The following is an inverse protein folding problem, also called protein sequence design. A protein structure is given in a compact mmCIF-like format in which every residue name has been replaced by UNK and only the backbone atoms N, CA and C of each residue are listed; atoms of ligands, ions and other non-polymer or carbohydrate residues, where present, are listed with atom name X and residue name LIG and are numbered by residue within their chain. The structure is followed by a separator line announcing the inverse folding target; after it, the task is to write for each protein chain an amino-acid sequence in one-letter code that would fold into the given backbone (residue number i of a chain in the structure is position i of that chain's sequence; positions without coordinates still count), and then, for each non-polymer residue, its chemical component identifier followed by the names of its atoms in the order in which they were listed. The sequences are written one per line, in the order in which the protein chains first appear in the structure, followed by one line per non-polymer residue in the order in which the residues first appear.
data_IF_481785231485
#
_entry.id   IF_481785231485
#
_cell.length_a   1.000
_cell.length_b   1.000
_cell.length_c   1.000
_cell.angle_alpha   90.00
_cell.angle_beta   90.00
_cell.angle_gamma   90.00
#
_symmetry.space_group_name_H-M   'P 1'
#
loop_
_entity.id
_entity.type
_entity.pdbx_description
1 polymer ?
#
# COMPACT_ATOMS: atom_id res chain seq x y z
N UNK A 1 -0.95 6.73 -13.93
CA UNK A 1 0.45 5.88 -14.47
C UNK A 1 1.08 5.09 -13.51
N UNK A 2 0.33 3.49 -13.53
CA UNK A 2 1.57 2.73 -12.60
C UNK A 2 2.85 2.26 -12.95
N UNK A 3 3.74 2.60 -12.76
CA UNK A 3 5.16 2.37 -12.52
C UNK A 3 5.70 1.15 -12.82
N UNK A 4 4.76 0.23 -12.17
CA UNK A 4 4.92 -1.48 -12.06
C UNK A 4 4.29 -2.21 -13.27
N UNK A 5 3.74 -1.72 -13.98
CA UNK A 5 2.85 -2.26 -15.11
C UNK A 5 4.73 -2.34 -16.39
N UNK A 6 5.79 -2.69 -15.35
CA UNK A 6 6.77 -3.35 -16.88
C UNK A 6 6.50 -4.49 -17.79
N UNK A 7 5.33 -4.11 -18.62
CA UNK A 7 5.42 -5.78 -19.40
C UNK A 7 6.75 -5.54 -20.33
N UNK A 8 7.06 -6.89 -20.81
CA UNK A 8 7.76 -6.95 -22.13
C UNK A 8 7.94 -6.22 -22.55
N UNK A 9 8.68 -5.53 -23.20
CA UNK A 9 8.95 -4.79 -23.95
C UNK A 9 8.26 -2.91 -23.50
N UNK A 10 8.63 -3.01 -22.10
CA UNK A 10 7.87 -1.39 -21.68
C UNK A 10 9.58 -0.51 -21.93
N UNK A 11 9.18 0.68 -22.87
CA UNK A 11 9.79 1.53 -22.62
C UNK A 11 10.72 2.60 -21.46
N UNK A 12 12.31 2.59 -21.17
CA UNK A 12 12.50 2.92 -19.95
C UNK A 12 11.38 4.21 -19.80
N UNK A 13 11.84 5.34 -20.89
CA UNK A 13 10.91 6.46 -20.49
C UNK A 13 9.73 6.41 -19.83
N UNK A 14 8.75 5.21 -20.03
CA UNK A 14 7.33 4.97 -19.52
C UNK A 14 7.20 4.81 -18.37
N UNK A 15 8.64 4.01 -17.43
CA UNK A 15 8.72 3.91 -15.72
C UNK A 15 8.03 4.68 -15.44
N UNK A 16 8.33 6.10 -14.95
CA UNK A 16 8.47 7.10 -14.21
C UNK A 16 8.14 8.29 -15.46
N UNK A 17 7.05 8.86 -14.87
CA UNK A 17 6.99 10.05 -15.85
C UNK A 17 8.10 11.37 -15.45
N UNK A 18 8.77 10.97 -14.67
CA UNK A 18 10.22 12.62 -14.74
C UNK A 18 11.03 11.84 -16.17
N UNK A 19 10.80 10.79 -16.57
CA UNK A 19 11.94 10.04 -17.38
C UNK A 19 11.26 10.54 -18.45
N UNK A 20 10.05 10.65 -19.08
CA UNK A 20 9.35 11.37 -20.12
C UNK A 20 9.76 12.59 -20.35
N UNK A 21 9.77 13.75 -19.49
CA UNK A 21 10.89 14.67 -19.44
C UNK A 21 12.29 15.14 -19.46
N UNK A 22 12.77 14.11 -19.02
CA UNK A 22 14.34 13.54 -18.92
C UNK A 22 14.61 12.69 -19.65
N UNK A 23 14.47 11.94 -20.72
CA UNK A 23 14.92 10.57 -21.12
C UNK A 23 16.41 10.46 -21.51
N UNK A 24 17.52 11.13 -21.34
CA UNK A 24 18.59 10.79 -21.03
C UNK A 24 19.00 10.41 -19.91
N UNK A 25 18.23 10.16 -18.97
CA UNK A 25 18.52 9.79 -17.79
C UNK A 25 18.62 8.10 -17.97
N UNK A 26 18.09 7.29 -18.37
CA UNK A 26 17.27 5.92 -18.81
C UNK A 26 18.27 5.89 -20.32
N UNK A 27 19.09 6.45 -20.74
CA UNK A 27 19.86 6.38 -21.97
C UNK A 27 20.51 4.90 -22.23
N UNK A 28 20.47 3.87 -22.60
CA UNK A 28 20.79 2.46 -23.26
C UNK A 28 19.83 1.85 -22.11
N UNK A 29 19.15 1.54 -21.08
CA UNK A 29 18.75 0.94 -20.06
C UNK A 29 17.92 0.00 -20.63
N UNK A 30 17.11 -0.98 -19.51
CA UNK A 30 15.95 -1.16 -19.76
C UNK A 30 15.18 -0.86 -19.20
N UNK A 31 13.69 -0.96 -18.76
CA UNK A 31 12.78 -0.76 -18.18
C UNK A 31 13.27 -1.34 -16.67
N UNK A 32 13.55 -2.68 -16.93
CA UNK A 32 13.99 -3.42 -15.88
C UNK A 32 15.18 -2.96 -15.26
N UNK A 33 16.25 -2.55 -15.16
CA UNK A 33 17.13 -1.77 -14.79
C UNK A 33 17.44 -0.37 -14.64
N UNK A 34 16.11 0.11 -15.07
CA UNK A 34 15.57 1.49 -14.30
C UNK A 34 15.45 1.43 -13.25
N UNK A 35 14.48 0.29 -12.87
CA UNK A 35 13.72 -0.07 -12.19
C UNK A 35 14.82 -0.50 -10.64
N UNK A 36 15.28 -1.15 -10.86
CA UNK A 36 16.23 -1.67 -10.20
C UNK A 36 17.56 -1.00 -9.74
N UNK A 37 17.87 0.05 -10.11
CA UNK A 37 18.90 1.14 -10.18
C UNK A 37 17.91 1.91 -9.25
N UNK A 38 16.68 2.44 -9.33
CA UNK A 38 16.18 3.49 -8.72
C UNK A 38 15.90 2.39 -7.48
N UNK A 39 15.64 1.64 -7.26
CA UNK A 39 15.59 0.79 -5.62
C UNK A 39 16.85 1.45 -5.00
N UNK A 40 17.85 0.68 -5.35
CA UNK A 40 19.26 0.73 -5.43
C UNK A 40 19.70 2.06 -4.83
N UNK A 41 19.50 3.21 -5.51
CA UNK A 41 20.05 4.21 -5.53
C UNK A 41 19.12 5.12 -4.18
N UNK A 42 18.16 4.37 -3.90
CA UNK A 42 16.84 4.98 -2.73
C UNK A 42 16.97 4.66 -1.41
N UNK A 43 17.57 3.22 -1.42
CA UNK A 43 17.76 2.64 -0.71
C UNK A 43 18.98 2.80 0.08
N UNK A 44 20.33 3.31 -0.83
CA UNK A 44 21.36 3.91 -0.32
C UNK A 44 21.33 5.12 0.20
N UNK A 45 20.67 5.87 -0.82
CA UNK A 45 19.84 6.93 -0.10
C UNK A 45 19.62 7.43 1.81
N UNK A 46 18.58 6.19 1.87
CA UNK A 46 17.87 6.12 2.70
C UNK A 46 19.16 5.72 3.99
N UNK A 47 19.86 5.04 3.47
CA UNK A 47 20.71 4.09 4.58
C UNK A 47 21.81 5.33 4.97
N UNK A 48 22.18 6.43 3.86
CA UNK A 48 23.10 7.43 4.26
C UNK A 48 22.21 8.92 5.27
N UNK A 49 21.57 8.76 4.81
CA UNK A 49 20.53 10.20 5.12
C UNK A 49 20.14 9.85 6.51
N UNK A 50 19.26 8.63 6.70
CA UNK A 50 18.49 8.27 8.03
C UNK A 50 19.16 6.96 8.97
N UNK A 51 20.07 6.47 8.26
CA UNK A 51 20.73 5.69 9.27
C UNK A 51 20.34 4.12 9.27
N UNK A 52 18.96 4.29 8.35
CA UNK A 52 18.09 2.88 8.23
C UNK A 52 17.75 2.29 6.57
N UNK A 53 18.34 0.94 6.82
CA UNK A 53 17.94 0.41 5.30
C UNK A 53 16.12 0.36 5.29
N UNK A 54 15.51 0.38 4.01
CA UNK A 54 14.13 0.21 4.16
C UNK A 54 13.64 -1.42 4.12
N UNK A 55 12.84 -1.29 5.60
CA UNK A 55 12.25 -2.69 5.86
C UNK A 55 11.07 -3.49 5.22
N UNK A 56 10.53 -2.64 3.77
CA UNK A 56 9.62 -3.17 2.98
C UNK A 56 9.57 -2.49 1.91
N UNK A 57 8.59 -2.62 0.74
CA UNK A 57 8.48 -1.85 -0.48
C UNK A 57 7.13 -1.47 -0.86
N UNK A 58 7.11 -0.31 -0.91
CA UNK A 58 5.46 0.38 -1.62
C UNK A 58 5.58 0.71 -2.85
N UNK A 59 5.01 0.36 -3.81
CA UNK A 59 5.03 0.95 -5.48
C UNK A 59 4.12 2.25 -5.04
N UNK A 60 5.07 3.18 -6.44
CA UNK A 60 3.90 4.38 -6.52
C UNK A 60 2.74 4.06 -7.39
N UNK A 61 1.31 4.12 -6.95
CA UNK A 61 0.18 4.14 -7.02
C UNK A 61 -0.65 2.98 -6.90
N UNK A 62 -0.26 1.94 -6.96
CA UNK A 62 -0.27 0.82 -6.85
C UNK A 62 -0.96 0.28 -8.40
N UNK A 63 -1.36 -1.17 -8.05
CA UNK A 63 -1.67 -1.92 -9.16
C UNK A 63 -2.84 -3.19 -8.59
N UNK A 64 -4.14 -2.91 -9.23
CA UNK A 64 -5.21 -4.08 -8.95
C UNK A 64 -4.85 -5.29 -8.68
N UNK A 65 -3.58 -6.29 -9.85
CA UNK A 65 -2.99 -7.01 -9.67
C UNK A 65 -1.84 -7.45 -8.93
N UNK A 66 -1.54 -6.39 -8.20
CA UNK A 66 -0.79 -6.37 -7.44
C UNK A 66 0.86 -6.67 -8.26
N UNK A 67 1.59 -8.14 -7.86
CA UNK A 67 2.99 -8.70 -8.46
C UNK A 67 2.24 -10.62 -9.41
N UNK A 68 0.88 -10.34 -9.21
CA UNK A 68 0.70 -11.38 -9.65
C UNK A 68 0.76 -11.77 -11.21
N UNK A 69 1.20 -12.98 -11.57
CA UNK A 69 1.96 -13.42 -12.99
C UNK A 69 3.21 -12.76 -13.24
N UNK A 70 3.82 -12.14 -12.40
CA UNK A 70 4.94 -11.06 -12.49
C UNK A 70 6.42 -11.84 -11.67
N UNK A 71 6.75 -13.32 -11.91
CA UNK A 71 7.58 -13.77 -10.85
C UNK A 71 8.32 -13.55 -11.15
N UNK A 72 9.03 -12.86 -12.29
CA UNK A 72 9.90 -11.94 -12.86
C UNK A 72 10.47 -10.52 -11.74
N UNK A 73 9.52 -10.04 -11.18
CA UNK A 73 9.68 -9.05 -10.31
C UNK A 73 9.50 -9.68 -8.71
N UNK A 74 8.69 -10.38 -9.12
CA UNK A 74 8.65 -10.90 -7.38
C UNK A 74 10.31 -11.39 -7.28
N UNK A 75 10.83 -11.88 -7.86
CA UNK A 75 12.42 -12.20 -7.86
C UNK A 75 13.48 -11.30 -7.90
N UNK A 76 13.10 -10.46 -8.58
CA UNK A 76 13.81 -8.70 -8.29
C UNK A 76 13.88 -8.45 -6.80
N UNK A 77 12.48 -8.50 -6.26
CA UNK A 77 12.38 -7.65 -5.15
C UNK A 77 12.90 -8.13 -4.02
N UNK A 78 13.34 -9.69 -3.94
CA UNK A 78 13.62 -10.82 -3.18
C UNK A 78 15.22 -10.76 -3.50
N UNK A 79 15.87 -10.82 -4.70
CA UNK A 79 17.12 -10.13 -4.75
C UNK A 79 17.82 -9.23 -4.48
N UNK A 80 17.15 -7.85 -4.54
CA UNK A 80 17.22 -6.99 -3.78
C UNK A 80 17.36 -6.65 -2.42
N UNK A 81 16.81 -7.86 -1.42
CA UNK A 81 17.05 -8.11 -0.56
C UNK A 81 15.35 -7.41 0.44
N UNK A 82 14.61 -7.06 -0.49
CA UNK A 82 13.19 -6.94 -0.19
C UNK A 82 12.23 -8.49 0.12
N UNK A 83 11.62 -8.64 1.35
CA UNK A 83 10.84 -9.77 1.90
C UNK A 83 9.61 -9.94 1.75
N UNK A 84 9.16 -8.70 1.78
CA UNK A 84 7.67 -7.88 1.80
C UNK A 84 7.44 -6.81 0.70
N UNK A 85 6.08 -6.67 -0.11
CA UNK A 85 6.22 -5.34 -1.46
C UNK A 85 4.74 -5.33 -0.56
N UNK A 86 4.38 -3.60 -1.14
CA UNK A 86 3.05 -3.09 -0.76
C UNK A 86 2.72 -2.60 -2.38
N UNK A 87 2.24 -3.34 -3.06
CA UNK A 87 1.67 -3.12 -4.37
C UNK A 87 0.57 -3.53 -4.80
N UNK A 88 0.01 -4.27 -4.10
CA UNK A 88 -1.62 -4.24 -4.50
C UNK A 88 -2.12 -3.15 -4.23
N UNK A 89 -3.48 -2.50 -5.03
CA UNK A 89 -4.30 -1.61 -4.65
C UNK A 89 -5.64 -2.03 -5.39
N UNK A 90 -6.41 -1.88 -4.50
CA UNK A 90 -7.99 -2.50 -5.17
C UNK A 90 -8.89 -0.72 -5.75
N UNK A 91 -9.26 -0.74 -6.48
CA UNK A 91 -10.53 0.28 -7.33
C UNK A 91 -11.53 0.22 -6.73
N UNK A 92 -12.10 1.19 -5.53
CA UNK A 92 -13.28 1.24 -5.57
C UNK A 92 -14.10 1.95 -5.99
N UNK A 93 -15.17 2.24 -6.87
CA UNK A 93 -16.15 3.61 -7.31
C UNK A 93 -16.61 3.85 -6.48
N UNK A 94 -16.12 5.25 -5.64
CA UNK A 94 -17.39 6.26 -5.09
C UNK A 94 -17.65 7.27 -5.58
N UNK A 95 -18.84 7.57 -4.84
CA UNK A 95 -19.41 8.92 -5.26
C UNK A 95 -18.49 10.08 -5.10
N UNK A 96 -18.03 11.33 -5.89
CA UNK A 96 -16.92 12.07 -5.73
C UNK A 96 -17.17 13.26 -4.70
N UNK A 97 -18.44 13.13 -4.23
CA UNK A 97 -19.12 14.71 -3.30
C UNK A 97 -20.31 13.46 -2.84
N UNK A 98 -20.23 14.28 -1.24
CA UNK A 98 -21.79 13.73 -0.56
C UNK A 98 -21.72 11.89 -0.45
N UNK A 99 -21.10 11.16 -0.32
CA UNK A 99 -20.94 9.67 -0.33
C UNK A 99 -21.64 9.22 0.70
N UNK A 100 -22.36 8.21 0.28
CA UNK A 100 -24.08 7.88 0.99
C UNK A 100 -23.55 6.45 1.21
N UNK A 101 -23.91 6.05 2.75
CA UNK A 101 -23.69 4.93 3.42
C UNK A 101 -23.42 3.15 2.49
N UNK A 102 -23.82 3.01 1.50
CA UNK A 102 -23.58 2.25 0.18
C UNK A 102 -22.47 2.72 -0.09
N UNK A 103 -22.40 3.92 -0.40
CA UNK A 103 -20.62 4.38 -1.13
C UNK A 103 -19.65 3.67 0.53
N UNK A 104 -19.95 3.59 1.61
CA UNK A 104 -19.03 3.71 2.91
C UNK A 104 -19.19 2.06 2.64
N UNK A 105 -20.11 1.42 2.63
CA UNK A 105 -20.46 -0.21 2.18
C UNK A 105 -19.13 -0.76 1.60
N UNK A 106 -19.59 -0.27 0.07
CA UNK A 106 -18.85 -0.69 -0.94
C UNK A 106 -16.86 -0.76 -0.64
N UNK A 107 -16.57 0.47 -0.14
CA UNK A 107 -15.49 0.21 0.84
C UNK A 107 -15.08 -0.49 1.78
N UNK A 108 -16.01 -0.87 2.33
CA UNK A 108 -15.87 -1.81 4.16
C UNK A 108 -15.18 -3.54 3.26
N UNK A 109 -16.93 -3.84 2.48
CA UNK A 109 -16.52 -4.89 1.83
C UNK A 109 -15.45 -5.41 0.71
N UNK A 110 -14.66 -4.01 0.23
CA UNK A 110 -13.64 -4.17 -0.31
C UNK A 110 -12.00 -4.44 0.43
N UNK A 111 -12.19 -4.11 1.65
CA UNK A 111 -10.99 -4.72 3.00
C UNK A 111 -10.55 -5.96 2.58
N UNK A 112 -11.63 -7.30 2.47
CA UNK A 112 -11.40 -8.58 2.50
C UNK A 112 -10.35 -8.49 1.07
N UNK A 113 -10.16 -7.81 -0.14
CA UNK A 113 -9.40 -7.68 -0.95
C UNK A 113 -8.09 -7.60 -0.03
N UNK A 114 -8.26 -6.49 0.70
CA UNK A 114 -6.97 -5.76 1.17
C UNK A 114 -6.13 -7.07 2.10
N UNK A 115 -6.09 -7.98 2.43
CA UNK A 115 -5.33 -8.79 3.16
C UNK A 115 -4.40 -9.24 2.97
N UNK A 116 -3.15 -9.62 3.54
CA UNK A 116 -1.52 -10.01 3.15
C UNK A 116 -1.81 -11.25 2.96
N UNK A 117 -0.78 -11.71 1.89
CA UNK A 117 -0.56 -12.90 1.39
C UNK A 117 0.64 -13.24 0.95
N UNK A 118 0.81 -14.81 0.30
CA UNK A 118 2.49 -14.95 0.16
C UNK A 118 2.43 -15.59 -1.32
N UNK A 119 3.19 -14.57 -2.03
CA UNK A 119 3.41 -15.53 -3.57
C UNK A 119 3.86 -16.57 -3.15
N UNK A 120 3.64 -16.85 -4.66
CA UNK A 120 4.64 -18.56 -4.91
C UNK A 120 5.99 -18.62 -4.67
N UNK A 121 6.38 -17.38 -5.25
CA UNK A 121 8.45 -16.97 -4.75
C UNK A 121 8.63 -16.82 -3.55
N UNK A 122 7.39 -16.93 -2.21
CA UNK A 122 7.72 -16.75 -1.20
C UNK A 122 7.88 -15.42 -0.67
N UNK A 123 7.63 -14.13 -1.79
CA UNK A 123 8.28 -13.02 -1.40
C UNK A 123 6.19 -12.54 -0.46
N UNK A 124 5.93 -11.88 0.21
CA UNK A 124 4.89 -11.72 0.85
C UNK A 124 4.07 -10.23 0.35
N UNK A 125 3.02 -10.07 -0.22
CA UNK A 125 2.07 -8.85 -0.41
C UNK A 125 1.36 -8.76 1.05
N UNK A 126 1.43 -7.10 1.24
CA UNK A 126 0.84 -6.56 1.56
C UNK A 126 0.05 -5.55 0.92
N UNK A 127 -1.09 -5.85 0.71
CA UNK A 127 -2.47 -4.60 -0.21
C UNK A 127 -2.63 -3.40 0.73
N UNK A 128 -2.72 -2.39 -0.16
CA UNK A 128 -2.80 -1.28 0.56
C UNK A 128 -4.63 -1.40 0.61
N UNK A 129 -5.13 -0.05 1.84
CA UNK A 129 -6.54 -0.63 1.67
C UNK A 129 -7.24 -0.19 0.51
N UNK A 130 -8.42 0.08 0.16
CA UNK A 130 -9.04 0.61 -0.48
C UNK A 130 -9.53 1.78 -0.75
N UNK A 131 -9.47 2.20 -0.21
CA UNK A 131 -9.17 4.08 0.00
C UNK A 131 -8.24 4.44 0.50
N UNK A 132 -7.76 6.07 0.23
CA UNK A 132 -7.11 6.93 0.96
C UNK A 132 -7.19 7.99 0.38
N UNK A 133 -6.87 9.13 0.97
CA UNK A 133 -6.60 10.66 0.81
C UNK A 133 -6.60 10.79 -0.58
N UNK A 134 -5.66 10.32 -1.42
CA UNK A 134 -5.57 10.83 -2.97
C UNK A 134 -6.80 10.42 -3.29
N UNK A 135 -7.99 9.43 -3.32
CA UNK A 135 -9.12 9.28 -3.63
C UNK A 135 -9.87 10.23 -3.16
N UNK A 136 -10.00 10.34 -2.00
CA UNK A 136 -11.17 11.11 -1.31
C UNK A 136 -11.21 12.36 -1.09
N UNK A 137 -9.67 13.20 -1.34
CA UNK A 137 -9.51 14.67 -1.44
C UNK A 137 -8.67 15.19 -2.97
N UNK A 138 -8.13 14.75 -3.44
CA UNK A 138 -7.07 15.02 -4.30
C UNK A 138 -7.46 15.23 -6.35
N UNK A 139 -8.81 14.49 -6.31
CA UNK A 139 -8.93 14.40 -7.77
C UNK A 139 -9.82 15.41 -8.31
N UNK A 140 -9.46 15.87 -9.21
CA UNK A 140 -10.36 16.99 -10.06
C UNK A 140 -11.92 17.33 -9.43
N UNK A 141 -12.29 15.94 -9.21
CA UNK A 141 -14.01 15.83 -9.35
C UNK A 141 -14.80 16.08 -7.87
N UNK A 142 -13.23 15.94 -7.13
CA UNK A 142 -13.45 15.14 -5.55
C UNK A 142 -13.81 16.15 -4.40
N UNK A 143 -14.47 15.78 -3.48
CA UNK A 143 -15.04 17.20 -2.84
C UNK A 143 -15.52 16.64 -0.95
N UNK A 144 -14.84 15.19 -0.81
CA UNK A 144 -15.29 14.89 0.42
C UNK A 144 -14.60 15.71 1.26
N UNK A 145 -15.64 16.05 2.37
CA UNK A 145 -15.30 16.52 3.56
C UNK A 145 -14.27 15.64 4.48
N UNK A 146 -13.38 16.54 5.43
CA UNK A 146 -12.97 15.44 6.72
C UNK A 146 -14.20 14.54 7.26
N UNK A 147 -15.35 15.36 7.53
CA UNK A 147 -16.29 14.23 8.11
C UNK A 147 -16.80 12.95 6.98
N UNK A 148 -16.60 13.47 6.19
CA UNK A 148 -16.74 12.27 5.30
C UNK A 148 -15.75 10.39 5.07
N UNK A 149 -14.11 11.22 5.12
CA UNK A 149 -13.31 10.67 5.23
C UNK A 149 -13.07 9.69 6.71
N UNK A 150 -13.52 10.73 7.81
CA UNK A 150 -13.68 10.11 9.04
C UNK A 150 -15.20 8.99 8.94
N UNK A 151 -15.85 9.00 8.85
CA UNK A 151 -16.88 8.11 8.47
C UNK A 151 -16.42 6.64 7.77
N UNK A 152 -15.51 7.30 6.81
CA UNK A 152 -15.15 5.84 5.92
C UNK A 152 -14.28 5.38 7.12
N UNK A 153 -13.16 6.12 7.52
CA UNK A 153 -11.85 5.49 8.42
C UNK A 153 -12.82 4.64 9.45
N UNK A 154 -13.66 5.51 10.45
CA UNK A 154 -14.45 4.46 11.56
C UNK A 154 -15.20 3.59 11.17
N UNK A 155 -16.18 2.85 9.80
CA UNK A 155 -16.80 1.92 9.80
C UNK A 155 -15.67 0.65 8.90
N UNK A 156 -14.64 1.20 8.18
CA UNK A 156 -13.19 0.30 7.90
C UNK A 156 -12.62 -0.19 9.08
N UNK A 157 -12.18 0.38 10.28
CA UNK A 157 -11.38 0.29 11.26
C UNK A 157 -12.00 -0.83 11.87
N UNK A 158 -13.48 -0.64 11.96
CA UNK A 158 -14.51 -1.24 13.05
C UNK A 158 -14.51 -3.02 12.30
N UNK A 159 -14.71 -2.71 11.07
CA UNK A 159 -15.12 -3.80 10.27
C UNK A 159 -13.66 -4.57 10.49
N UNK A 160 -12.25 -4.15 10.45
CA UNK A 160 -11.09 -4.85 10.95
C UNK A 160 -10.65 -5.37 12.12
N UNK A 161 -11.23 -4.18 13.22
CA UNK A 161 -11.27 -4.83 14.15
C UNK A 161 -12.43 -6.31 14.74
N UNK A 162 -13.46 -6.22 14.14
CA UNK A 162 -14.71 -6.96 14.18
C UNK A 162 -13.82 -8.62 13.70
N UNK A 163 -13.73 -8.28 12.57
CA UNK A 163 -12.75 -9.17 11.69
C UNK A 163 -11.55 -10.37 12.41
N UNK A 164 -10.74 -9.37 12.95
CA UNK A 164 -9.21 -9.19 13.41
C UNK A 164 -8.74 -9.33 11.91
N UNK A 165 -8.92 -8.40 11.40
CA UNK A 165 -8.24 -8.16 9.90
C UNK A 165 -7.47 -7.17 10.09
N UNK A 166 -6.99 -6.51 8.52
CA UNK A 166 -5.78 -5.65 8.39
C UNK A 166 -6.32 -4.14 7.88
N UNK A 167 -6.41 -2.84 8.28
CA UNK A 167 -6.54 -1.93 7.76
C UNK A 167 -5.15 -1.03 7.82
N UNK A 168 -5.44 -0.41 6.77
CA UNK A 168 -3.47 0.62 6.17
C UNK A 168 -4.08 1.91 5.62
N UNK A 169 -3.94 2.92 7.11
CA UNK A 169 -4.11 4.51 6.22
C UNK A 169 -3.59 4.89 5.23
N UNK A 170 -3.89 4.77 4.47
CA UNK A 170 -3.08 5.48 2.94
C UNK A 170 -3.40 7.14 3.23
N UNK A 171 -2.27 7.54 3.56
CA UNK A 171 -2.17 9.07 3.75
C UNK A 171 -0.49 9.91 2.74
N UNK A 172 -1.11 11.13 2.40
CA UNK A 172 0.07 11.46 1.97
C UNK A 172 0.43 13.41 2.96
N UNK A 173 1.48 13.58 3.56
CA UNK A 173 1.47 14.58 4.46
C UNK A 173 0.96 16.45 3.81
N UNK A 174 1.29 16.16 2.22
CA UNK A 174 0.78 17.41 1.11
C UNK A 174 -0.60 17.16 0.99
N UNK A 175 -1.91 16.31 1.28
CA UNK A 175 -3.21 16.37 1.22
C UNK A 175 -3.54 16.20 2.83
N UNK A 176 -2.98 15.73 3.74
CA UNK A 176 -3.48 15.82 5.53
C UNK A 176 -3.14 16.76 5.83
N UNK A 177 -1.93 17.58 5.56
CA UNK A 177 -1.77 18.57 6.06
C UNK A 177 -2.89 19.72 5.92
N UNK A 178 -3.45 19.89 5.04
CA UNK A 178 -4.88 20.91 4.69
C UNK A 178 -5.85 20.41 4.79
N UNK A 179 -6.46 19.01 4.70
CA UNK A 179 -7.51 18.35 5.08
C UNK A 179 -7.93 18.08 6.43
N UNK A 180 -6.90 17.12 7.04
CA UNK A 180 -7.20 17.28 8.33
C UNK A 180 -6.09 17.80 9.23
N UNK A 181 -6.11 19.12 9.50
CA UNK A 181 -4.89 20.07 10.09
C UNK A 181 -4.79 19.41 11.54
N UNK A 182 -6.02 18.66 12.26
CA UNK A 182 -6.02 18.73 13.49
C UNK A 182 -5.88 16.81 13.93
N UNK A 183 -5.12 16.01 12.93
CA UNK A 183 -4.95 15.03 13.24
C UNK A 183 -6.63 13.96 13.45
N UNK A 184 -7.45 14.64 13.41
CA UNK A 184 -8.75 13.50 13.28
C UNK A 184 -8.84 12.22 12.89
N UNK A 185 -8.22 12.12 12.19
CA UNK A 185 -8.13 10.79 11.45
C UNK A 185 -7.24 9.82 12.28
N UNK A 186 -6.15 10.40 12.47
CA UNK A 186 -5.33 9.78 13.34
C UNK A 186 -5.76 9.46 15.05
N UNK A 187 -6.63 10.23 15.84
CA UNK A 187 -7.06 10.38 16.83
C UNK A 187 -8.35 9.36 16.77
N UNK A 188 -8.99 9.28 15.83
CA UNK A 188 -10.04 8.45 15.58
C UNK A 188 -9.24 6.50 15.66
N UNK A 189 -8.72 6.89 14.53
CA UNK A 189 -8.30 5.23 15.01
C UNK A 189 -7.48 4.98 16.51
N UNK A 190 -6.32 5.56 16.96
CA UNK A 190 -6.28 5.77 18.39
C UNK A 190 -7.11 4.71 19.13
N UNK A 191 -8.47 5.77 19.43
CA UNK A 191 -9.56 5.75 19.89
C UNK A 191 -10.49 4.20 20.07
N UNK A 192 -10.23 4.12 18.45
CA UNK A 192 -11.75 2.74 18.36
C UNK A 192 -10.02 1.37 18.54
N UNK A 193 -9.05 1.51 18.80
CA UNK A 193 -7.82 0.59 19.02
C UNK A 193 -8.28 0.75 19.99
N UNK A 194 -8.04 1.65 21.31
CA UNK A 194 -8.19 1.75 22.29
C UNK A 194 -9.13 1.04 23.23
N UNK A 195 -10.77 1.04 22.44
CA UNK A 195 -11.68 0.86 22.56
C UNK A 195 -11.57 -0.79 22.75
N UNK A 196 -10.87 -0.83 21.48
CA UNK A 196 -11.39 -2.42 20.80
C UNK A 196 -10.81 -3.53 22.51
N UNK A 197 -10.04 -2.91 23.42
CA UNK A 197 -9.87 -3.40 24.49
C UNK A 197 -8.87 -4.55 24.69
N UNK A 198 -8.12 -4.34 23.66
CA UNK A 198 -6.90 -5.60 23.32
C UNK A 198 -7.17 -6.59 22.19
N UNK A 199 -8.32 -6.37 21.31
CA UNK A 199 -8.78 -6.77 20.12
C UNK A 199 -7.88 -6.56 18.81
N UNK A 200 -7.57 -5.10 18.81
CA UNK A 200 -6.32 -4.86 17.86
C UNK A 200 -5.34 -3.49 17.83
N UNK A 201 -4.43 -3.75 17.56
CA UNK A 201 -2.70 -2.85 17.66
C UNK A 201 -2.36 -2.16 16.09
N UNK A 202 -2.24 -0.97 16.73
CA UNK A 202 -1.18 -0.10 15.79
C UNK A 202 -0.03 -0.91 15.27
N UNK A 203 0.09 -1.01 14.58
CA UNK A 203 1.77 -2.32 14.17
C UNK A 203 2.57 -1.46 12.50
N UNK A 204 3.66 -1.60 12.45
CA UNK A 204 4.14 -1.70 11.11
C UNK A 204 3.70 -2.66 10.07
N UNK A 205 3.76 -2.36 9.22
CA UNK A 205 3.37 -3.51 8.06
C UNK A 205 4.34 -4.25 7.66
N UNK A 206 5.65 -4.15 8.66
CA UNK A 206 6.43 -5.16 8.69
C UNK A 206 5.84 -7.03 9.41
N UNK A 207 5.34 -6.18 10.75
CA UNK A 207 4.61 -7.01 11.91
C UNK A 207 3.42 -7.87 10.96
N UNK A 208 2.68 -6.86 9.88
CA UNK A 208 1.64 -7.43 9.10
C UNK A 208 2.66 -8.95 8.34
N UNK A 209 3.37 -8.46 7.35
CA UNK A 209 3.60 -8.88 6.44
C UNK A 209 4.45 -10.59 7.21
N UNK A 210 4.78 -10.45 8.39
CA UNK A 210 5.35 -11.45 9.50
C UNK A 210 4.35 -12.15 9.73
N UNK A 211 3.68 -11.67 10.09
CA UNK A 211 2.11 -12.80 10.46
C UNK A 211 1.66 -13.48 9.17
N UNK A 212 1.42 -13.16 8.18
CA UNK A 212 1.03 -13.52 7.01
C UNK A 212 2.18 -14.89 6.63
N UNK A 213 3.41 -14.24 6.72
CA UNK A 213 4.56 -15.68 6.45
C UNK A 213 4.28 -16.65 7.41
N UNK A 214 3.89 -16.54 8.63
CA UNK A 214 3.35 -17.37 9.64
C UNK A 214 2.43 -18.38 9.30
N UNK A 215 1.40 -17.32 9.38
CA UNK A 215 0.10 -18.12 8.65
C UNK A 215 0.26 -19.42 7.93
N UNK A 216 1.17 -19.22 6.63
CA UNK A 216 1.42 -20.02 5.19
C UNK A 216 2.48 -21.08 5.49
N UNK A 217 3.05 -21.02 6.67
CA UNK A 217 4.09 -22.14 7.23
C UNK A 217 3.12 -23.19 8.40
N UNK A 218 3.22 -24.65 7.49
CA UNK A 218 2.82 -25.70 8.36
C UNK A 218 3.26 -25.72 9.87
N UNK A 219 2.83 -25.81 10.79
CA UNK A 219 3.57 -25.97 12.04
C UNK A 219 4.61 -27.13 11.79
N UNK A 220 5.44 -27.06 12.72
CA UNK A 220 6.29 -28.23 12.47
C UNK A 220 6.28 -29.24 12.87
N UNK A 221 6.17 -30.44 12.37
CA UNK A 221 6.00 -31.82 12.62
C UNK A 221 6.14 -32.18 14.19
N UNK A 222 5.56 -32.03 14.72
CA UNK A 222 5.91 -32.68 16.23
C UNK A 222 5.12 -31.81 17.67
N UNK A 223 4.74 -30.32 17.19
CA UNK A 223 3.88 -29.72 17.81
C UNK A 223 2.26 -30.11 18.07
N UNK A 224 2.30 -31.21 18.91
CA UNK A 224 0.85 -31.38 19.32
C UNK A 224 0.78 -32.22 20.46
#
# INVERSE_FOLDING_TARGET
MNVWAIAPGTKPEAVQFRFERAPWLVTGKTAEQVVRENILATTAAMKRRLGKEPDGFRTPGGNPAGLDGRADIQQMMLDLGFWWVSSRATHVPIAPENPTDADFQRVVDRQTDAQPYVYPTGLVEVPMSPLGDVASFRREQQKWTIGDFLTMIEKCVGWAIENRAVFDLLTHPSIMYIEDPKFQSYELICDLVHASGGKAAIVGLDVIAERAKRRQTPPPKGAA
#
